data_IF_378914124290
#
_entry.id   IF_378914124290
#
_cell.length_a   1.000
_cell.length_b   1.000
_cell.length_c   1.000
_cell.angle_alpha   90.00
_cell.angle_beta   90.00
_cell.angle_gamma   90.00
#
_symmetry.space_group_name_H-M   'P 1'
#
loop_
_entity.id
_entity.type
_entity.pdbx_description
1 polymer ?
#
# COMPACT_ATOMS: atom_id res chain seq x y z
N UNK A 1 5.88 15.15 -9.93
CA UNK A 1 6.29 13.91 -11.20
C UNK A 1 5.97 12.57 -10.74
N UNK A 2 6.47 12.06 -9.37
CA UNK A 2 5.32 10.95 -8.80
C UNK A 2 4.05 10.87 -9.57
N UNK A 3 3.40 11.65 -9.38
CA UNK A 3 1.80 11.87 -8.96
C UNK A 3 1.36 11.41 -10.55
N UNK A 4 1.93 12.18 -11.81
CA UNK A 4 1.66 11.82 -13.09
C UNK A 4 1.75 10.71 -13.64
N UNK A 5 3.27 9.88 -13.19
CA UNK A 5 3.56 8.44 -13.07
C UNK A 5 2.51 7.32 -12.80
N UNK A 6 2.31 8.20 -11.34
CA UNK A 6 0.87 7.29 -10.99
C UNK A 6 -0.33 7.30 -10.89
N UNK A 7 -0.79 8.24 -11.98
CA UNK A 7 -2.02 9.12 -12.85
C UNK A 7 -2.98 9.05 -11.64
N UNK A 8 -2.31 9.49 -10.43
CA UNK A 8 -3.41 9.99 -9.36
C UNK A 8 -2.80 11.32 -8.96
N UNK A 9 -3.43 12.38 -7.61
CA UNK A 9 -3.03 13.62 -7.42
C UNK A 9 -1.91 13.73 -6.65
N UNK A 10 -1.02 14.71 -6.96
CA UNK A 10 0.14 15.32 -5.65
C UNK A 10 -0.68 15.01 -4.44
N UNK A 11 -1.87 15.06 -4.18
CA UNK A 11 -2.37 15.42 -2.67
C UNK A 11 -2.59 13.51 -2.45
N UNK A 12 -2.68 12.67 -2.85
CA UNK A 12 -2.61 11.53 -3.17
C UNK A 12 -1.54 10.82 -2.69
N UNK A 13 -0.37 11.27 -3.40
CA UNK A 13 1.19 10.76 -3.39
C UNK A 13 1.32 11.40 -1.76
N UNK A 14 1.28 12.94 -1.71
CA UNK A 14 1.76 13.22 -0.26
C UNK A 14 1.11 12.24 1.51
N UNK A 15 -0.39 12.20 1.00
CA UNK A 15 -0.58 11.01 2.05
C UNK A 15 0.14 9.67 1.65
N UNK A 16 0.19 9.11 1.08
CA UNK A 16 0.63 8.04 0.58
C UNK A 16 2.31 7.94 1.52
N UNK A 17 3.10 8.92 1.66
CA UNK A 17 4.15 9.22 1.75
C UNK A 17 4.17 9.76 3.40
N UNK A 18 3.04 10.08 3.33
CA UNK A 18 2.79 10.48 4.88
C UNK A 18 2.42 9.16 5.88
N UNK A 19 1.23 8.10 5.31
CA UNK A 19 1.25 7.18 6.14
C UNK A 19 -0.18 7.35 5.83
N UNK A 20 -1.19 7.97 5.47
CA UNK A 20 -2.82 7.94 5.62
C UNK A 20 -3.50 7.66 4.97
N UNK A 21 -3.42 7.05 4.04
CA UNK A 21 -4.12 6.34 3.22
C UNK A 21 -3.87 4.72 3.34
N UNK A 22 -2.82 4.70 3.75
CA UNK A 22 -1.91 2.94 3.89
C UNK A 22 -2.84 2.85 4.91
N UNK A 23 -2.90 2.72 5.93
CA UNK A 23 -3.13 2.66 7.43
C UNK A 23 -5.27 2.31 7.10
N UNK A 24 -5.68 2.91 6.82
CA UNK A 24 -7.35 2.94 6.19
C UNK A 24 -7.42 1.47 5.50
N UNK A 25 -6.80 1.23 4.23
CA UNK A 25 -7.48 0.42 2.99
C UNK A 25 -6.74 -0.78 3.51
N UNK A 26 -5.59 -0.60 3.93
CA UNK A 26 -4.78 -2.22 4.40
C UNK A 26 -5.87 -2.38 5.97
N UNK A 27 -5.48 -1.74 6.87
CA UNK A 27 -6.55 -2.44 7.80
C UNK A 27 -7.91 -2.95 7.96
N UNK A 28 -8.44 -2.66 6.53
CA UNK A 28 -9.64 -3.57 6.22
C UNK A 28 -9.33 -4.72 5.43
N UNK A 29 -8.10 -4.87 4.36
CA UNK A 29 -8.05 -6.18 3.73
C UNK A 29 -7.73 -6.95 5.01
N UNK A 30 -6.66 -6.56 6.30
CA UNK A 30 -5.88 -7.46 6.70
C UNK A 30 -7.28 -7.96 8.36
N UNK A 31 -8.17 -7.03 8.49
CA UNK A 31 -8.98 -7.99 9.40
C UNK A 31 -10.06 -8.67 8.30
N UNK A 32 -10.26 -8.34 6.64
CA UNK A 32 -10.62 -9.83 6.17
C UNK A 32 -10.01 -10.71 6.49
N UNK A 33 -8.67 -10.67 5.85
CA UNK A 33 -7.78 -11.86 5.87
C UNK A 33 -7.42 -12.76 6.96
N UNK A 34 -7.66 -11.98 8.34
CA UNK A 34 -7.58 -12.28 9.53
C UNK A 34 -8.92 -13.26 9.79
N UNK A 35 -10.10 -12.77 9.73
CA UNK A 35 -11.16 -13.20 9.76
C UNK A 35 -11.16 -14.57 9.23
N UNK A 36 -10.28 -14.76 8.09
CA UNK A 36 -10.56 -16.19 7.16
C UNK A 36 -8.96 -16.88 7.57
N UNK A 37 -8.44 -17.07 8.46
CA UNK A 37 -7.65 -17.09 9.17
C UNK A 37 -5.96 -17.08 8.33
N UNK A 38 -5.98 -16.33 7.47
CA UNK A 38 -4.86 -16.29 6.54
C UNK A 38 -3.81 -15.16 7.31
N UNK A 39 -2.70 -14.65 6.59
CA UNK A 39 -2.12 -13.20 7.00
C UNK A 39 -2.01 -12.70 5.26
N UNK A 40 -2.23 -11.42 5.88
CA UNK A 40 -1.95 -10.24 4.80
C UNK A 40 -0.32 -9.58 4.44
N UNK A 41 0.40 -10.17 3.49
CA UNK A 41 1.43 -9.66 3.00
C UNK A 41 1.58 -8.64 2.41
N UNK A 42 2.68 -7.60 1.60
CA UNK A 42 2.47 -6.62 0.90
C UNK A 42 3.37 -6.58 0.18
N UNK A 43 3.62 -6.47 -0.86
CA UNK A 43 5.25 -6.81 -1.75
C UNK A 43 5.15 -5.38 -2.41
N UNK A 44 6.35 -4.77 -2.70
CA UNK A 44 6.57 -3.99 -3.98
C UNK A 44 7.97 -4.21 -4.66
N UNK A 45 7.55 -4.84 -5.81
CA UNK A 45 8.79 -5.04 -7.05
C UNK A 45 9.04 -3.91 -7.51
N UNK A 46 10.72 -3.42 -7.44
CA UNK A 46 11.46 -2.26 -8.38
C UNK A 46 12.33 -3.06 -9.37
N UNK A 47 12.39 -3.19 -9.92
CA UNK A 47 12.88 -3.83 -11.59
C UNK A 47 13.11 -5.22 -10.76
N UNK A 48 14.18 -6.22 -10.51
CA UNK A 48 13.49 -7.35 -10.39
C UNK A 48 14.29 -7.60 -8.97
N UNK A 49 13.92 -6.78 -8.01
CA UNK A 49 14.07 -6.34 -6.79
C UNK A 49 12.47 -7.04 -6.22
N UNK A 50 12.41 -7.25 -5.13
CA UNK A 50 11.02 -7.75 -3.96
C UNK A 50 11.50 -6.85 -2.84
N UNK A 51 10.68 -6.54 -2.44
CA UNK A 51 10.98 -5.71 -0.77
C UNK A 51 9.34 -5.81 -0.01
N UNK A 52 8.99 -7.14 1.35
CA UNK A 52 8.54 -6.98 1.88
C UNK A 52 8.31 -5.39 2.99
N UNK A 53 6.87 -4.97 2.45
CA UNK A 53 6.73 -4.00 3.46
C UNK A 53 5.97 -4.02 4.79
N UNK A 54 4.87 -5.21 4.60
CA UNK A 54 4.03 -5.84 5.83
C UNK A 54 3.69 -7.11 5.46
#
# INVERSE_FOLDING_TARGET
QLAQRLNISQNRVSRIEHGDIERAQLDTLRKYVEAVGGELSVEVSIGDERFLIA
#
